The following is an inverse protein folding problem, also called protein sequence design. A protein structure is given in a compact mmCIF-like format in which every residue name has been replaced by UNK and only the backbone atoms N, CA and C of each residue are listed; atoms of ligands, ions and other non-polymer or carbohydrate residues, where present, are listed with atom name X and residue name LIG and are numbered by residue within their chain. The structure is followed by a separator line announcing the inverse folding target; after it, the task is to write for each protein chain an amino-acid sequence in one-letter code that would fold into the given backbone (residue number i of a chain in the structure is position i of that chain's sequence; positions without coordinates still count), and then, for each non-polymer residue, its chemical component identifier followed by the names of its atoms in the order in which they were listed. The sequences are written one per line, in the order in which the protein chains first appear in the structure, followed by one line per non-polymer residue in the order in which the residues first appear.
data_IF_281730543802
#
_entry.id   IF_281730543802
#
_cell.length_a   1.000
_cell.length_b   1.000
_cell.length_c   1.000
_cell.angle_alpha   90.00
_cell.angle_beta   90.00
_cell.angle_gamma   90.00
#
_symmetry.space_group_name_H-M   'P 1'
#
loop_
_entity.id
_entity.type
_entity.pdbx_description
1 polymer ?
#
# COMPACT_ATOMS: atom_id res chain seq x y z
N UNK A 1 -7.45 -91.61 -32.52
CA UNK A 1 -9.12 -92.11 -32.45
C UNK A 1 -10.01 -90.87 -31.38
N UNK A 2 -10.90 -90.34 -32.13
CA UNK A 2 -11.36 -88.92 -31.20
C UNK A 2 -10.71 -88.08 -30.16
N UNK A 3 -10.78 -86.98 -30.15
CA UNK A 3 -11.80 -85.98 -30.69
C UNK A 3 -11.27 -84.43 -30.12
N UNK A 4 -11.07 -83.77 -31.33
CA UNK A 4 -11.00 -82.09 -31.74
C UNK A 4 -11.82 -81.23 -31.77
N UNK A 5 -12.88 -81.02 -31.39
CA UNK A 5 -13.84 -80.36 -32.03
C UNK A 5 -14.80 -79.62 -30.71
N UNK A 6 -14.83 -78.43 -30.31
CA UNK A 6 -15.72 -77.41 -29.80
C UNK A 6 -15.14 -75.75 -29.70
N UNK A 7 -15.49 -75.18 -30.63
CA UNK A 7 -16.48 -73.54 -30.04
C UNK A 7 -15.92 -72.38 -29.48
N UNK A 8 -15.69 -71.11 -30.77
CA UNK A 8 -15.72 -70.22 -30.30
C UNK A 8 -16.03 -69.71 -29.24
N UNK A 9 -15.37 -68.12 -28.54
CA UNK A 9 -15.91 -67.24 -27.90
C UNK A 9 -15.12 -65.74 -28.19
N UNK A 10 -15.75 -65.21 -29.65
CA UNK A 10 -15.01 -63.46 -29.90
C UNK A 10 -16.04 -62.87 -28.48
N UNK A 11 -15.24 -62.18 -28.09
CA UNK A 11 -16.00 -60.72 -27.34
C UNK A 11 -15.39 -60.21 -28.51
N UNK A 12 -16.44 -59.53 -29.34
CA UNK A 12 -16.95 -57.90 -30.40
C UNK A 12 -17.12 -57.25 -28.96
N UNK A 13 -15.88 -55.96 -29.12
CA UNK A 13 -16.47 -54.60 -28.87
C UNK A 13 -16.29 -53.89 -28.04
N UNK A 14 -15.50 -53.01 -27.75
CA UNK A 14 -15.42 -51.72 -26.96
C UNK A 14 -14.07 -50.72 -28.21
N UNK A 15 -14.82 -50.33 -28.84
CA UNK A 15 -13.82 -49.23 -29.76
C UNK A 15 -14.04 -47.85 -28.35
N UNK A 16 -12.74 -47.98 -27.13
CA UNK A 16 -12.34 -47.04 -26.74
C UNK A 16 -11.76 -46.01 -27.52
N UNK A 17 -12.25 -44.69 -27.77
CA UNK A 17 -11.11 -43.74 -28.36
C UNK A 17 -10.44 -43.54 -27.07
N UNK A 18 -9.42 -43.68 -27.28
CA UNK A 18 -8.52 -43.43 -26.13
C UNK A 18 -8.83 -42.06 -25.56
N UNK A 19 -9.17 -41.20 -24.99
CA UNK A 19 -9.28 -39.79 -24.69
C UNK A 19 -7.84 -39.29 -24.41
N UNK A 20 -7.26 -38.24 -25.15
CA UNK A 20 -6.16 -37.70 -24.58
C UNK A 20 -6.32 -37.38 -23.41
N UNK A 21 -4.84 -37.57 -22.45
CA UNK A 21 -4.97 -37.29 -20.58
C UNK A 21 -5.16 -35.90 -20.56
N UNK A 22 -6.62 -35.50 -19.54
CA UNK A 22 -6.42 -34.38 -19.51
C UNK A 22 -5.27 -33.66 -18.71
N UNK A 23 -5.24 -32.44 -18.61
CA UNK A 23 -4.24 -31.65 -18.02
C UNK A 23 -4.56 -31.79 -16.73
N UNK A 24 -3.76 -32.06 -15.29
CA UNK A 24 -4.44 -31.90 -13.81
C UNK A 24 -3.63 -30.52 -13.80
N UNK A 25 -4.71 -29.97 -13.39
CA UNK A 25 -4.43 -28.96 -13.11
C UNK A 25 -3.85 -28.60 -12.07
N UNK A 26 -3.36 -29.20 -10.76
CA UNK A 26 -2.88 -30.07 -9.54
C UNK A 26 -1.43 -29.47 -9.62
N UNK A 27 -0.78 -29.97 -10.47
CA UNK A 27 0.49 -29.51 -11.03
C UNK A 27 1.15 -28.24 -10.73
N UNK A 28 2.24 -27.06 -10.00
CA UNK A 28 2.68 -26.32 -9.93
C UNK A 28 3.42 -26.30 -11.15
N UNK A 29 3.04 -25.50 -12.20
CA UNK A 29 3.65 -25.52 -13.80
C UNK A 29 5.27 -24.98 -13.36
N UNK A 30 6.28 -25.70 -13.78
CA UNK A 30 7.68 -25.90 -13.50
C UNK A 30 7.89 -23.98 -14.24
N UNK A 31 8.54 -23.29 -13.64
CA UNK A 31 8.89 -22.26 -14.17
C UNK A 31 9.55 -22.04 -15.23
N UNK A 32 9.13 -21.85 -16.78
CA UNK A 32 9.35 -21.65 -18.04
C UNK A 32 10.76 -21.22 -17.56
N UNK A 33 11.54 -21.47 -17.96
CA UNK A 33 13.39 -20.62 -17.92
C UNK A 33 12.87 -19.70 -18.57
N UNK A 34 12.96 -18.33 -18.42
CA UNK A 34 12.43 -17.18 -19.24
C UNK A 34 13.82 -16.68 -19.58
N UNK A 35 14.21 -16.57 -21.20
CA UNK A 35 15.54 -16.31 -21.87
C UNK A 35 15.54 -14.64 -21.63
N UNK A 36 14.34 -13.97 -21.32
CA UNK A 36 14.54 -12.68 -21.12
C UNK A 36 15.61 -12.43 -20.21
N UNK A 37 16.33 -11.11 -20.05
CA UNK A 37 17.05 -10.85 -19.14
C UNK A 37 16.14 -10.25 -18.37
N UNK A 38 16.47 -10.26 -17.12
CA UNK A 38 14.90 -10.10 -16.34
C UNK A 38 15.66 -8.50 -15.78
N UNK A 39 14.80 -7.55 -16.27
CA UNK A 39 14.78 -6.46 -16.01
C UNK A 39 14.50 -5.88 -14.08
N UNK A 40 15.49 -5.88 -13.88
CA UNK A 40 15.44 -5.97 -12.16
C UNK A 40 14.86 -4.54 -11.80
N UNK A 41 13.65 -4.35 -11.58
CA UNK A 41 13.17 -3.32 -11.05
C UNK A 41 13.30 -2.23 -10.33
N UNK A 42 14.63 -3.16 -9.14
CA UNK A 42 15.31 -2.30 -7.72
C UNK A 42 15.84 -1.63 -8.67
N UNK A 43 16.93 -2.10 -9.42
CA UNK A 43 18.27 -1.47 -9.64
C UNK A 43 17.83 -0.13 -10.63
N UNK A 44 17.09 -0.04 -11.06
CA UNK A 44 16.38 0.97 -11.94
C UNK A 44 15.49 1.79 -11.18
N UNK A 45 14.77 1.33 -10.09
CA UNK A 45 14.48 2.31 -9.19
C UNK A 45 15.25 3.04 -8.78
N UNK A 46 16.46 2.63 -7.31
CA UNK A 46 17.55 3.49 -6.61
C UNK A 46 18.51 4.48 -7.90
N UNK A 47 18.15 4.06 -9.10
CA UNK A 47 18.65 4.89 -10.05
C UNK A 47 18.18 6.02 -10.26
N UNK A 48 16.45 5.93 -10.82
CA UNK A 48 16.27 6.65 -10.87
C UNK A 48 15.73 7.33 -9.73
N UNK A 49 15.93 7.32 -8.35
CA UNK A 49 15.81 8.03 -7.33
C UNK A 49 16.52 9.16 -7.32
N UNK A 50 18.11 8.65 -7.33
CA UNK A 50 19.00 9.24 -7.15
C UNK A 50 19.18 10.36 -8.51
N UNK A 51 18.84 10.38 -9.80
CA UNK A 51 18.00 11.45 -10.89
C UNK A 51 17.52 12.21 -10.11
N UNK A 52 16.05 11.76 -9.85
CA UNK A 52 14.97 12.55 -9.18
C UNK A 52 15.30 13.75 -8.48
N UNK A 53 16.43 13.08 -7.47
CA UNK A 53 16.73 14.06 -6.70
C UNK A 53 17.84 15.32 -7.01
N UNK A 54 18.70 14.68 -8.43
CA UNK A 54 19.05 15.36 -8.41
C UNK A 54 19.16 16.69 -9.90
N UNK A 55 17.48 16.17 -10.76
CA UNK A 55 16.98 16.95 -11.66
C UNK A 55 16.37 17.90 -10.46
N UNK A 56 15.77 17.60 -9.40
CA UNK A 56 14.86 18.39 -8.87
C UNK A 56 15.54 19.33 -7.80
N UNK A 57 17.09 19.66 -7.76
CA UNK A 57 17.48 20.71 -7.59
C UNK A 57 17.95 22.07 -8.04
N UNK A 58 18.11 22.60 -8.00
CA UNK A 58 18.25 24.00 -8.71
C UNK A 58 20.60 23.77 -9.09
N UNK A 59 20.81 23.23 -8.42
CA UNK A 59 22.41 22.64 -8.49
C UNK A 59 22.39 22.39 -10.63
N UNK A 60 21.55 21.40 -10.47
CA UNK A 60 21.37 20.66 -12.27
C UNK A 60 21.57 22.03 -13.38
N UNK A 61 20.59 22.81 -12.91
CA UNK A 61 20.75 24.48 -14.23
C UNK A 61 22.34 24.74 -14.24
N UNK A 62 22.63 25.34 -12.58
CA UNK A 62 24.01 25.83 -12.32
C UNK A 62 25.27 25.20 -13.32
N UNK A 63 25.06 23.71 -12.86
CA UNK A 63 26.37 23.01 -13.59
C UNK A 63 26.07 23.39 -15.07
N UNK A 64 25.01 23.17 -15.61
CA UNK A 64 24.67 23.10 -17.26
C UNK A 64 25.22 24.15 -17.80
N UNK A 65 24.35 25.66 -16.81
CA UNK A 65 25.11 26.62 -17.63
C UNK A 65 26.72 26.77 -17.55
N UNK A 66 27.53 26.23 -16.34
CA UNK A 66 28.49 26.32 -16.62
C UNK A 66 29.58 25.85 -17.90
N UNK A 67 29.05 24.64 -17.97
CA UNK A 67 29.17 23.35 -19.03
C UNK A 67 29.21 24.47 -20.06
N UNK A 68 27.95 25.06 -20.68
CA UNK A 68 27.85 26.02 -21.77
C UNK A 68 28.70 27.31 -21.88
N UNK A 69 28.69 27.67 -20.80
CA UNK A 69 29.66 28.90 -20.59
C UNK A 69 31.18 28.30 -20.94
N UNK A 70 31.61 27.61 -20.76
CA UNK A 70 33.13 27.10 -20.05
C UNK A 70 33.24 26.35 -22.13
N UNK A 71 32.12 26.02 -22.64
CA UNK A 71 32.33 25.52 -23.94
C UNK A 71 32.44 26.83 -25.34
N UNK A 72 31.76 27.47 -24.51
CA UNK A 72 31.44 28.80 -25.71
C UNK A 72 32.75 29.80 -25.71
N UNK A 73 33.09 29.73 -23.86
CA UNK A 73 34.37 30.82 -23.82
C UNK A 73 35.78 29.49 -24.52
N UNK A 74 36.36 28.43 -24.07
CA UNK A 74 36.81 27.55 -25.06
C UNK A 74 36.64 28.15 -26.46
N UNK A 75 35.74 27.82 -27.30
CA UNK A 75 35.61 27.68 -28.37
C UNK A 75 36.42 29.41 -28.94
N UNK A 76 35.67 30.27 -28.22
CA UNK A 76 36.06 31.59 -28.12
C UNK A 76 37.55 32.20 -28.25
N UNK A 77 37.92 31.77 -27.23
CA UNK A 77 39.29 32.14 -26.94
C UNK A 77 40.70 31.37 -27.46
N UNK A 78 40.10 29.87 -28.08
CA UNK A 78 41.08 28.92 -28.62
C UNK A 78 41.54 29.78 -30.03
N UNK A 79 42.68 29.14 -29.90
CA UNK A 79 43.52 29.69 -31.67
C UNK A 79 42.79 29.11 -32.80
N UNK A 80 43.10 29.77 -33.69
CA UNK A 80 42.28 29.33 -34.88
C UNK A 80 42.10 28.01 -35.43
N UNK A 81 43.25 27.28 -35.00
CA UNK A 81 43.82 25.68 -34.99
C UNK A 81 42.89 24.71 -34.29
N UNK A 82 42.66 24.94 -32.89
CA UNK A 82 41.94 24.33 -31.97
C UNK A 82 40.53 25.02 -32.10
N UNK A 83 39.96 25.47 -32.83
CA UNK A 83 38.48 26.39 -32.70
C UNK A 83 37.80 24.86 -33.21
N UNK A 84 37.06 24.00 -32.32
CA UNK A 84 36.32 22.82 -32.57
C UNK A 84 34.94 23.32 -33.74
N UNK A 85 34.30 24.35 -32.69
CA UNK A 85 32.79 25.22 -32.95
C UNK A 85 33.09 26.46 -32.91
N UNK A 86 32.80 26.79 -34.40
CA UNK A 86 33.16 28.16 -34.74
C UNK A 86 31.56 28.90 -34.85
N UNK A 87 31.21 30.18 -34.35
CA UNK A 87 30.31 30.77 -34.76
C UNK A 87 29.51 30.56 -36.10
N UNK A 88 28.11 29.97 -35.81
CA UNK A 88 26.98 29.87 -34.85
C UNK A 88 27.13 28.86 -34.02
N UNK A 89 28.15 27.89 -33.62
CA UNK A 89 28.48 26.63 -32.55
C UNK A 89 27.14 25.81 -32.64
N UNK A 90 27.91 24.98 -34.23
CA UNK A 90 27.01 23.88 -34.50
C UNK A 90 26.71 22.65 -33.91
N UNK A 91 27.88 22.49 -33.65
CA UNK A 91 28.03 21.26 -32.28
C UNK A 91 27.57 21.58 -31.43
N UNK A 92 27.70 22.61 -30.37
CA UNK A 92 27.03 22.97 -29.26
C UNK A 92 25.01 22.90 -29.54
N UNK A 93 24.92 22.98 -30.93
CA UNK A 93 23.03 22.80 -31.41
C UNK A 93 22.94 21.79 -31.65
N UNK A 94 23.85 20.64 -32.53
CA UNK A 94 23.13 19.56 -32.56
C UNK A 94 23.59 18.70 -31.09
N UNK A 95 24.02 19.02 -29.91
CA UNK A 95 24.23 18.10 -29.00
C UNK A 95 22.99 18.50 -27.84
N UNK A 96 22.65 19.97 -27.60
CA UNK A 96 21.59 20.26 -27.21
C UNK A 96 20.19 19.74 -27.55
N UNK A 97 20.09 20.02 -29.05
CA UNK A 97 18.77 19.17 -29.41
C UNK A 97 18.92 17.41 -29.47
N UNK A 98 19.90 16.75 -29.41
CA UNK A 98 19.88 15.32 -29.38
C UNK A 98 19.38 15.30 -27.56
N UNK A 99 20.05 16.15 -26.82
CA UNK A 99 19.96 16.44 -25.32
C UNK A 99 18.42 16.26 -25.16
N UNK A 100 17.73 17.00 -25.73
CA UNK A 100 16.20 17.51 -25.26
C UNK A 100 15.39 15.97 -25.75
N UNK A 101 16.10 15.67 -27.19
CA UNK A 101 15.42 14.51 -27.94
C UNK A 101 15.42 13.18 -27.21
N UNK A 102 16.37 12.91 -26.46
CA UNK A 102 16.80 11.26 -25.68
C UNK A 102 15.95 12.15 -24.13
N UNK A 103 15.89 13.31 -23.87
CA UNK A 103 15.41 13.67 -22.39
C UNK A 103 14.06 13.80 -22.26
N UNK A 104 13.05 13.54 -23.22
CA UNK A 104 11.53 13.51 -23.23
C UNK A 104 11.15 12.02 -23.12
N UNK A 105 12.14 10.85 -23.59
CA UNK A 105 11.25 9.51 -23.19
C UNK A 105 11.71 8.82 -21.90
N UNK A 106 13.16 9.70 -21.39
CA UNK A 106 13.75 9.57 -19.89
C UNK A 106 12.63 9.75 -19.30
N UNK A 107 12.00 11.40 -19.36
CA UNK A 107 11.03 11.98 -18.66
C UNK A 107 9.49 10.69 -18.41
N UNK A 108 9.10 10.37 -19.47
CA UNK A 108 7.80 9.37 -19.74
C UNK A 108 8.03 8.08 -18.85
N UNK A 109 9.16 7.50 -19.22
CA UNK A 109 10.06 6.55 -18.17
C UNK A 109 9.57 6.84 -16.87
N UNK A 110 9.99 7.98 -16.16
CA UNK A 110 10.58 8.53 -14.57
C UNK A 110 8.75 8.76 -14.45
N UNK A 111 8.41 9.40 -15.18
CA UNK A 111 6.85 9.72 -15.43
C UNK A 111 5.84 8.38 -14.74
N UNK A 112 5.77 7.39 -15.55
CA UNK A 112 5.11 6.65 -15.78
C UNK A 112 5.17 5.09 -14.13
N UNK A 113 6.77 5.62 -13.76
CA UNK A 113 7.08 4.95 -12.49
C UNK A 113 6.22 5.78 -11.22
N UNK A 114 6.52 7.09 -11.18
CA UNK A 114 5.85 7.95 -10.42
C UNK A 114 4.40 7.98 -10.34
N UNK A 115 3.63 7.70 -11.34
CA UNK A 115 2.31 7.34 -11.41
C UNK A 115 1.76 5.93 -10.82
N UNK A 116 2.42 5.15 -11.32
CA UNK A 116 2.26 3.58 -10.90
C UNK A 116 2.17 3.95 -9.23
N UNK A 117 3.52 4.39 -8.66
CA UNK A 117 3.44 4.74 -7.15
C UNK A 117 2.56 5.47 -6.71
N UNK A 118 2.05 6.49 -7.09
CA UNK A 118 1.30 7.53 -6.69
C UNK A 118 -0.09 6.80 -6.76
N UNK A 119 -0.15 5.69 -7.63
CA UNK A 119 -1.63 5.16 -7.72
C UNK A 119 -1.31 4.32 -6.72
N UNK A 120 -0.77 3.96 -6.37
CA UNK A 120 -0.83 2.45 -5.47
C UNK A 120 -0.98 3.05 -3.69
N UNK A 121 -0.17 4.31 -3.87
CA UNK A 121 -0.41 5.47 -2.56
C UNK A 121 -1.90 5.68 -2.66
N UNK A 122 -2.78 6.39 -3.09
CA UNK A 122 -3.84 6.49 -3.27
C UNK A 122 -5.10 5.81 -3.23
N UNK A 123 -4.41 4.20 -3.85
CA UNK A 123 -5.29 2.76 -3.31
C UNK A 123 -5.35 2.71 -1.85
N UNK A 124 -4.62 2.80 -1.21
CA UNK A 124 -4.10 2.46 0.19
C UNK A 124 -4.78 3.63 1.06
N UNK A 125 -4.50 5.16 0.80
CA UNK A 125 -5.20 5.73 0.84
C UNK A 125 -6.78 5.94 1.25
N UNK A 126 -7.06 5.56 0.29
CA UNK A 126 -9.11 5.34 0.07
C UNK A 126 -9.08 4.11 1.25
N UNK A 127 -8.33 2.93 1.00
CA UNK A 127 -9.04 1.75 1.78
C UNK A 127 -8.62 1.99 3.59
N UNK A 128 -8.13 3.12 4.00
CA UNK A 128 -7.45 3.63 4.88
C UNK A 128 -8.81 4.58 5.71
N UNK A 129 -8.94 5.38 4.59
CA UNK A 129 -9.86 6.36 4.96
C UNK A 129 -11.42 5.61 5.16
N UNK A 130 -11.55 4.29 4.52
CA UNK A 130 -12.71 3.57 4.63
C UNK A 130 -13.01 2.96 5.65
N UNK A 131 -11.80 2.45 6.37
CA UNK A 131 -11.98 1.92 7.69
C UNK A 131 -11.62 3.14 8.65
N UNK A 132 -11.10 4.08 8.37
CA UNK A 132 -11.21 5.29 9.62
C UNK A 132 -12.96 5.94 9.85
N UNK A 133 -13.23 5.70 8.24
CA UNK A 133 -14.54 6.34 8.32
C UNK A 133 -15.73 5.23 9.26
N UNK A 134 -15.67 3.91 9.44
CA UNK A 134 -16.25 2.35 9.68
C UNK A 134 -15.97 2.55 11.29
N UNK A 135 -14.52 2.82 11.48
CA UNK A 135 -13.91 2.72 12.59
C UNK A 135 -14.30 4.08 13.66
N UNK A 136 -14.66 5.03 13.23
CA UNK A 136 -15.46 6.43 13.72
C UNK A 136 -16.79 6.23 13.86
N UNK A 137 -17.60 5.56 13.05
CA UNK A 137 -19.25 5.18 13.15
C UNK A 137 -19.06 4.37 14.21
N UNK A 138 -18.32 3.22 14.11
CA UNK A 138 -18.21 2.09 15.39
C UNK A 138 -18.59 3.02 16.46
N UNK A 139 -17.42 4.10 16.67
CA UNK A 139 -16.78 4.07 17.70
C UNK A 139 -18.07 5.56 17.86
N UNK A 140 -19.13 5.69 16.85
CA UNK A 140 -19.97 6.71 17.57
C UNK A 140 -21.43 6.05 18.36
N UNK A 141 -21.62 5.01 17.53
CA UNK A 141 -22.24 4.04 17.81
C UNK A 141 -22.60 3.16 19.36
N UNK A 142 -20.66 2.97 19.43
CA UNK A 142 -20.57 2.61 20.83
C UNK A 142 -20.39 3.82 22.09
N UNK A 143 -20.59 5.00 21.53
CA UNK A 143 -20.30 6.08 22.39
C UNK A 143 -21.87 6.39 22.65
N UNK A 144 -22.61 6.18 21.80
CA UNK A 144 -24.27 6.02 21.77
C UNK A 144 -24.54 5.52 22.74
N UNK A 145 -24.20 3.70 22.61
CA UNK A 145 -25.02 2.80 23.22
C UNK A 145 -24.58 2.83 25.06
N UNK A 146 -23.01 3.29 25.25
CA UNK A 146 -22.18 3.61 26.32
C UNK A 146 -23.23 4.99 26.99
N UNK A 147 -23.74 6.14 26.59
CA UNK A 147 -24.66 7.40 26.69
C UNK A 147 -26.10 6.30 27.23
N UNK A 148 -26.73 5.27 26.51
CA UNK A 148 -28.28 5.41 27.08
C UNK A 148 -27.96 4.19 27.86
N UNK A 149 -26.62 3.57 28.15
CA UNK A 149 -26.60 2.65 29.07
C UNK A 149 -26.18 3.93 30.95
N UNK A 150 -25.02 4.67 30.65
CA UNK A 150 -24.97 5.35 31.75
C UNK A 150 -26.37 6.39 32.35
N UNK A 151 -26.92 6.80 31.08
CA UNK A 151 -28.10 7.56 31.51
C UNK A 151 -29.10 6.39 32.58
N UNK A 152 -29.57 5.26 31.62
CA UNK A 152 -30.06 4.25 32.78
C UNK A 152 -29.77 4.54 34.21
N UNK A 153 -28.38 3.78 34.38
CA UNK A 153 -27.98 3.81 36.01
C UNK A 153 -27.64 4.99 36.40
N UNK A 154 -26.98 6.57 35.84
CA UNK A 154 -26.84 7.82 36.55
C UNK A 154 -28.69 8.60 36.61
N UNK A 155 -29.54 8.42 36.42
CA UNK A 155 -30.40 9.03 36.58
C UNK A 155 -30.84 9.47 38.00
N UNK A 156 -30.82 10.81 37.79
CA UNK A 156 -31.06 11.88 39.26
C UNK A 156 -31.84 11.18 40.25
N UNK A 157 -33.06 10.24 39.99
CA UNK A 157 -33.85 9.78 40.78
C UNK A 157 -33.10 8.57 41.49
N UNK A 158 -32.68 7.61 40.82
CA UNK A 158 -31.74 6.46 41.33
C UNK A 158 -30.58 6.96 42.19
N UNK A 159 -29.75 8.23 42.09
CA UNK A 159 -28.78 8.71 42.59
C UNK A 159 -29.71 9.28 44.29
N UNK A 160 -30.84 9.58 43.97
CA UNK A 160 -31.55 10.40 45.07
C UNK A 160 -32.51 9.41 45.93
N UNK A 161 -32.95 8.31 45.28
CA UNK A 161 -33.08 7.06 46.49
C UNK A 161 -32.02 6.29 46.68
N UNK A 162 -30.80 6.45 45.79
CA UNK A 162 -29.71 5.53 46.99
C UNK A 162 -29.25 6.65 48.32
N UNK A 163 -29.02 7.79 47.99
CA UNK A 163 -28.78 8.85 48.76
C UNK A 163 -29.81 9.07 50.01
N UNK A 164 -31.06 8.64 49.44
CA UNK A 164 -31.99 8.60 50.48
C UNK A 164 -31.87 7.84 51.52
N UNK A 165 -31.64 6.32 51.16
CA UNK A 165 -31.78 4.80 51.75
C UNK A 165 -30.44 5.00 52.72
N UNK A 166 -29.26 5.62 52.18
CA UNK A 166 -28.14 5.87 53.06
C UNK A 166 -28.36 6.72 53.87
N UNK A 167 -28.46 7.87 53.61
CA UNK A 167 -29.10 8.83 55.07
C UNK A 167 -29.87 8.11 56.06
N UNK A 168 -31.19 7.32 55.45
CA UNK A 168 -32.08 7.05 56.51
C UNK A 168 -31.49 5.67 57.14
N UNK A 169 -30.54 4.64 56.43
CA UNK A 169 -29.59 3.70 57.75
C UNK A 169 -28.90 4.41 58.56
N UNK A 170 -28.13 5.33 57.88
CA UNK A 170 -27.47 6.64 59.06
C UNK A 170 -27.95 7.34 60.08
N UNK A 171 -29.89 7.89 60.14
CA UNK A 171 -30.35 8.20 60.88
C UNK A 171 -31.30 6.98 61.93
N UNK A 172 -31.27 5.50 61.23
CA UNK A 172 -31.57 4.52 62.53
C UNK A 172 -30.64 4.32 63.29
N UNK A 173 -29.61 4.06 62.97
CA UNK A 173 -28.16 3.24 63.60
C UNK A 173 -27.87 4.97 64.57
N UNK A 174 -28.20 6.21 64.28
CA UNK A 174 -28.17 7.23 65.29
C UNK A 174 -29.17 7.34 65.94
N UNK A 175 -30.54 6.56 66.06
CA UNK A 175 -31.64 6.81 66.86
C UNK A 175 -31.55 4.90 67.44
N UNK A 176 -30.52 4.50 67.23
CA UNK A 176 -30.67 3.41 68.03
C UNK A 176 -29.37 3.49 69.45
N UNK A 177 -28.80 4.52 69.61
CA UNK A 177 -28.05 4.27 70.71
C UNK A 177 -28.65 4.53 72.20
N UNK A 178 -29.85 4.58 72.13
CA UNK A 178 -30.40 5.29 73.57
C UNK A 178 -31.58 4.40 74.25
N UNK A 179 -31.65 2.38 73.29
CA UNK A 179 -33.14 2.26 74.21
C UNK A 179 -32.53 1.12 74.70
N UNK A 180 -31.06 1.13 75.20
CA UNK A 180 -30.62 0.33 76.17
C UNK A 180 -29.49 0.62 77.45
N UNK A 181 -30.32 1.64 78.18
CA UNK A 181 -29.96 2.21 79.64
C UNK A 181 -30.95 2.68 80.45
N UNK A 182 -32.28 2.31 80.31
CA UNK A 182 -32.90 2.65 81.37
C UNK A 182 -33.51 1.96 81.90
N UNK A 183 -33.65 0.38 81.41
CA UNK A 183 -33.99 -0.75 82.97
C UNK A 183 -32.69 -0.94 84.03
N UNK A 184 -32.44 -0.55 85.05
CA UNK A 184 -31.70 -0.31 85.81
C UNK A 184 -31.96 1.08 86.85
N UNK A 185 -33.43 1.45 87.72
CA UNK A 185 -33.68 1.22 88.70
C UNK A 185 -34.90 1.34 88.76
N UNK A 186 -35.30 0.77 90.47
CA UNK A 186 -36.03 0.99 90.88
C UNK A 186 -37.53 -0.41 91.28
#
# INVERSE_FOLDING_TARGET
MAAEDRARAVPTGASGIARPPRPRLDQPKAPRRRLLPEYDPEAFGRFSERIARFLGTGRFIVWMTLIIILWVVWNIFAPRELRFDQYPFIFLTLMLSLQASYAAPLILLAQNRQDDRDRVTHEQDRKQNERSIADTEFLSREIAALRMGLGEVATRDWIRSELEAMVKDMEERRILPQAESDEGDR
#
